data_IF_229695334810
#
_entry.id   IF_229695334810
#
_cell.length_a   1.000
_cell.length_b   1.000
_cell.length_c   1.000
_cell.angle_alpha   90.00
_cell.angle_beta   90.00
_cell.angle_gamma   90.00
#
_symmetry.space_group_name_H-M   'P 1'
#
loop_
_entity.id
_entity.type
_entity.pdbx_description
1 polymer ?
#
# COMPACT_ATOMS: atom_id res chain seq x y z
N UNK A 1 9.19 -1.70 -32.77
CA UNK A 1 7.99 -1.89 -32.20
C UNK A 1 8.29 -3.02 -31.03
N UNK A 2 8.59 -3.59 -29.92
CA UNK A 2 8.90 -4.53 -29.02
C UNK A 2 6.87 -4.95 -29.04
N UNK A 3 6.21 -5.62 -29.25
CA UNK A 3 4.94 -5.95 -28.72
C UNK A 3 4.67 -6.43 -27.43
N UNK A 4 4.18 -5.74 -26.63
CA UNK A 4 3.93 -6.43 -24.85
C UNK A 4 2.91 -7.08 -25.24
N UNK A 5 3.49 -8.53 -24.52
CA UNK A 5 2.12 -9.44 -24.01
C UNK A 5 1.02 -8.71 -23.77
N UNK A 6 -0.03 -8.95 -23.94
CA UNK A 6 -1.04 -8.82 -23.20
C UNK A 6 -1.20 -8.54 -21.81
N UNK A 7 -0.61 -9.44 -21.36
CA UNK A 7 -0.38 -9.82 -19.53
C UNK A 7 0.99 -10.13 -19.16
N UNK A 8 1.81 -9.07 -19.81
CA UNK A 8 3.40 -9.42 -19.62
C UNK A 8 3.57 -8.71 -17.67
N UNK A 9 2.82 -7.33 -17.50
CA UNK A 9 2.86 -6.79 -16.05
C UNK A 9 2.26 -8.22 -15.28
N UNK A 10 1.74 -8.96 -15.50
CA UNK A 10 0.94 -10.33 -14.44
C UNK A 10 2.27 -11.02 -14.54
N UNK A 11 2.11 -11.65 -15.55
CA UNK A 11 3.51 -12.41 -15.79
C UNK A 11 4.51 -12.45 -14.95
N UNK A 12 5.07 -10.70 -15.22
CA UNK A 12 6.26 -10.19 -14.07
C UNK A 12 6.52 -10.14 -12.70
N UNK A 13 5.82 -9.61 -12.25
CA UNK A 13 5.04 -9.61 -10.85
C UNK A 13 4.92 -11.08 -10.11
N UNK A 14 4.17 -11.85 -10.68
CA UNK A 14 3.87 -13.35 -10.46
C UNK A 14 5.27 -13.90 -10.30
N UNK A 15 6.34 -13.64 -11.63
CA UNK A 15 7.35 -14.05 -11.40
C UNK A 15 8.67 -13.77 -9.97
N UNK A 16 8.44 -12.46 -9.58
CA UNK A 16 9.08 -11.43 -8.92
C UNK A 16 8.64 -12.01 -7.31
N UNK A 17 7.81 -12.10 -7.28
CA UNK A 17 6.62 -12.38 -5.94
C UNK A 17 7.07 -13.93 -5.73
N UNK A 18 6.81 -15.03 -6.90
CA UNK A 18 7.31 -16.06 -6.75
C UNK A 18 8.61 -16.58 -6.45
N UNK A 19 9.63 -15.64 -6.65
CA UNK A 19 11.02 -15.37 -6.15
C UNK A 19 11.22 -15.36 -5.01
N UNK A 20 10.96 -14.34 -4.70
CA UNK A 20 10.57 -13.75 -3.16
C UNK A 20 9.85 -14.72 -1.89
N UNK A 21 8.99 -15.01 -2.22
CA UNK A 21 7.97 -16.03 -1.41
C UNK A 21 9.03 -17.53 -1.37
N UNK A 22 9.60 -17.62 -0.45
CA UNK A 22 10.49 -19.07 -0.98
C UNK A 22 9.53 -20.56 -0.74
N UNK A 23 9.35 -21.39 -1.52
CA UNK A 23 8.53 -22.46 -1.19
C UNK A 23 7.01 -22.61 -1.86
N UNK A 24 7.09 -21.02 -1.90
CA UNK A 24 5.47 -20.81 -3.25
C UNK A 24 5.48 -21.68 -4.60
N UNK A 25 3.86 -21.73 -4.75
CA UNK A 25 3.52 -22.57 -6.20
C UNK A 25 2.85 -21.38 -7.00
N UNK A 26 3.04 -21.40 -7.80
CA UNK A 26 2.14 -20.46 -8.77
C UNK A 26 0.95 -21.42 -9.66
N UNK A 27 -0.02 -21.01 -9.49
CA UNK A 27 -1.43 -21.41 -10.15
C UNK A 27 -1.78 -20.39 -10.89
N UNK A 28 -2.04 -20.40 -12.51
CA UNK A 28 -2.43 -20.15 -13.24
C UNK A 28 -4.03 -20.03 -13.18
N UNK A 29 -5.05 -18.96 -12.89
CA UNK A 29 -6.05 -18.91 -12.44
C UNK A 29 -7.42 -18.87 -14.19
N UNK A 30 -6.65 -17.74 -14.62
CA UNK A 30 -7.28 -17.29 -15.85
C UNK A 30 -6.41 -15.97 -16.62
N UNK A 31 -6.42 -16.38 -18.14
CA UNK A 31 -5.13 -15.50 -18.34
C UNK A 31 -4.74 -14.10 -17.80
N UNK A 32 -5.93 -13.31 -17.12
CA UNK A 32 -5.23 -12.04 -16.56
C UNK A 32 -5.47 -12.21 -15.21
N UNK A 33 -5.78 -13.79 -15.24
CA UNK A 33 -5.34 -13.68 -13.17
C UNK A 33 -4.52 -14.90 -12.46
N UNK A 34 -3.82 -14.77 -11.33
CA UNK A 34 -2.37 -15.91 -10.84
C UNK A 34 -2.76 -15.91 -9.63
N UNK A 35 -2.46 -16.85 -8.92
CA UNK A 35 -2.44 -17.21 -7.17
C UNK A 35 -0.93 -17.68 -7.28
N UNK A 36 -0.23 -16.96 -6.07
CA UNK A 36 0.85 -17.25 -5.85
C UNK A 36 0.42 -17.88 -4.11
N UNK A 37 0.63 -19.16 -4.29
CA UNK A 37 0.08 -20.19 -2.89
C UNK A 37 1.30 -20.42 -2.31
N UNK A 38 1.54 -19.67 -0.70
CA UNK A 38 2.28 -20.28 0.47
C UNK A 38 1.89 -20.97 1.72
N UNK A 39 1.96 -22.45 1.52
CA UNK A 39 1.36 -22.93 3.13
C UNK A 39 -0.68 -23.09 2.75
N UNK A 40 -0.87 -22.53 3.92
CA UNK A 40 -2.01 -21.90 3.66
C UNK A 40 -2.72 -20.93 3.66
N UNK A 41 -1.90 -19.96 3.15
CA UNK A 41 -2.34 -18.72 2.61
C UNK A 41 -2.35 -18.40 0.57
N UNK A 42 -2.47 -17.80 0.09
CA UNK A 42 -2.53 -17.26 -1.68
C UNK A 42 -2.94 -15.87 -1.47
N UNK A 43 -1.61 -15.07 -2.19
CA UNK A 43 -1.81 -13.87 -2.59
C UNK A 43 -2.76 -14.63 -4.23
N UNK A 44 -3.87 -13.78 -4.53
CA UNK A 44 -4.52 -13.57 -5.79
C UNK A 44 -4.02 -12.21 -6.88
N UNK A 45 -3.55 -12.53 -7.63
CA UNK A 45 -3.17 -11.53 -8.57
C UNK A 45 -4.38 -11.42 -9.81
N UNK A 46 -4.63 -10.02 -9.74
CA UNK A 46 -5.43 -10.42 -11.43
C UNK A 46 -5.26 -8.67 -11.90
N UNK A 47 -4.80 -8.73 -13.45
CA UNK A 47 -4.60 -7.35 -13.91
C UNK A 47 -6.04 -7.12 -14.68
N UNK A 48 -5.83 -5.96 -14.46
CA UNK A 48 -7.22 -5.10 -15.31
C UNK A 48 -6.67 -4.45 -16.28
N UNK A 49 -6.99 -4.51 -17.75
CA UNK A 49 -7.24 -3.80 -19.11
C UNK A 49 -7.96 -2.58 -18.99
N UNK A 50 -7.29 -1.32 -19.48
CA UNK A 50 -8.20 -0.29 -20.22
C UNK A 50 -8.56 -0.84 -21.41
N UNK A 51 -9.51 0.31 -21.92
CA UNK A 51 -10.09 0.00 -23.59
C UNK A 51 -9.13 0.04 -24.38
N UNK A 52 -8.26 0.45 -24.65
CA UNK A 52 -7.45 0.47 -24.98
C UNK A 52 -6.17 -0.63 -25.09
N UNK A 53 -6.40 -1.63 -24.11
CA UNK A 53 -5.68 -2.90 -24.03
C UNK A 53 -4.17 -2.45 -23.26
N UNK A 54 -3.94 -1.31 -22.91
CA UNK A 54 -3.03 -1.08 -21.48
C UNK A 54 -3.47 -1.75 -20.37
N UNK A 55 -2.49 -1.47 -19.34
CA UNK A 55 -2.79 -2.35 -18.10
C UNK A 55 -3.15 -1.32 -17.46
N UNK A 56 -4.29 -1.08 -16.95
CA UNK A 56 -5.24 -0.14 -16.48
C UNK A 56 -4.66 0.00 -14.50
N UNK A 57 -4.65 -1.37 -13.79
CA UNK A 57 -4.48 -1.73 -12.55
C UNK A 57 -3.99 -3.48 -12.32
N UNK A 58 -3.06 -3.63 -11.13
CA UNK A 58 -3.26 -5.06 -10.69
C UNK A 58 -3.54 -4.86 -9.65
N UNK A 59 -4.81 -6.06 -9.21
CA UNK A 59 -5.50 -6.19 -8.00
C UNK A 59 -5.04 -7.54 -7.69
N UNK A 60 -4.22 -7.24 -6.39
CA UNK A 60 -3.81 -7.93 -4.83
C UNK A 60 -4.83 -8.07 -3.88
N UNK A 61 -4.97 -9.58 -4.09
CA UNK A 61 -5.44 -9.93 -2.87
C UNK A 61 -4.58 -10.98 -2.52
N UNK A 62 -4.68 -10.42 -0.99
CA UNK A 62 -3.39 -10.78 0.21
C UNK A 62 -4.22 -11.03 1.37
N UNK A 63 -5.32 -11.73 1.98
CA UNK A 63 -6.28 -12.01 3.35
C UNK A 63 -4.96 -12.59 4.17
N UNK A 64 -4.00 -13.15 4.11
CA UNK A 64 -2.99 -13.42 5.10
C UNK A 64 -1.81 -12.16 5.43
N UNK A 65 -1.85 -11.31 4.52
CA UNK A 65 -1.10 -10.33 4.29
C UNK A 65 0.68 -10.78 4.47
N UNK A 66 0.88 -11.73 3.71
CA UNK A 66 2.13 -12.23 3.02
C UNK A 66 2.89 -10.98 2.59
N UNK A 67 2.50 -10.21 1.67
CA UNK A 67 3.15 -8.86 1.37
C UNK A 67 3.40 -7.59 1.90
N UNK A 68 2.69 -8.01 3.41
CA UNK A 68 3.21 -6.80 4.51
C UNK A 68 4.39 -6.70 4.73
N UNK A 69 5.60 -7.42 4.56
CA UNK A 69 6.91 -6.99 4.97
C UNK A 69 6.82 -6.00 4.19
N UNK A 70 7.78 -5.12 4.68
CA UNK A 70 8.60 -3.59 4.30
C UNK A 70 9.66 -4.14 3.46
N UNK A 71 10.08 -5.20 2.86
CA UNK A 71 10.86 -5.37 2.04
C UNK A 71 10.27 -6.02 0.53
N UNK A 72 9.33 -6.73 0.81
CA UNK A 72 8.05 -7.06 -0.26
C UNK A 72 7.72 -5.77 -0.71
N UNK A 73 6.93 -5.21 0.15
CA UNK A 73 5.82 -4.22 -0.14
C UNK A 73 6.60 -3.36 -1.27
N UNK A 74 8.08 -2.59 -0.53
CA UNK A 74 9.40 -2.01 -1.18
C UNK A 74 9.63 -2.43 -2.95
N UNK A 75 9.74 -4.10 -2.44
CA UNK A 75 9.98 -4.32 -4.39
C UNK A 75 8.90 -4.51 -4.63
N UNK A 76 7.75 -4.66 -4.61
CA UNK A 76 6.68 -4.57 -5.64
C UNK A 76 6.56 -3.10 -5.91
N UNK A 77 6.86 -2.01 -4.91
CA UNK A 77 6.61 -0.36 -5.12
C UNK A 77 7.32 -0.08 -6.81
N UNK A 78 8.58 -0.83 -6.40
CA UNK A 78 9.72 -0.64 -7.16
C UNK A 78 9.76 -1.25 -8.21
N UNK A 79 9.19 -2.45 -8.27
CA UNK A 79 9.17 -3.36 -9.98
C UNK A 79 9.59 -2.88 -11.17
N UNK A 80 9.46 -1.93 -11.44
CA UNK A 80 9.42 -1.21 -12.82
C UNK A 80 10.68 -1.30 -12.70
N UNK A 81 12.05 -0.94 -11.56
CA UNK A 81 13.08 -0.88 -11.59
C UNK A 81 14.04 -2.40 -12.33
N UNK A 82 13.08 -3.51 -11.71
CA UNK A 82 13.96 -4.49 -12.41
C UNK A 82 13.32 -4.96 -13.57
N UNK A 83 12.51 -4.35 -14.71
CA UNK A 83 12.56 -4.44 -16.16
C UNK A 83 14.00 -3.57 -16.69
N UNK A 84 15.26 -3.54 -16.14
CA UNK A 84 15.72 -1.93 -16.87
C UNK A 84 15.91 -2.61 -18.59
N UNK A 85 15.87 -3.75 -18.95
CA UNK A 85 16.45 -4.33 -20.74
C UNK A 85 15.11 -4.14 -21.03
N UNK A 86 14.11 -3.76 -20.77
CA UNK A 86 12.33 -3.97 -21.18
C UNK A 86 11.88 -3.04 -21.34
N UNK A 87 12.30 -1.65 -22.13
CA UNK A 87 11.81 -0.28 -21.84
C UNK A 87 10.42 -0.66 -22.02
N UNK A 88 9.78 -1.55 -22.57
CA UNK A 88 8.30 -1.05 -23.18
C UNK A 88 7.22 -1.76 -21.92
N UNK A 89 7.75 -3.03 -21.37
CA UNK A 89 7.59 -3.70 -19.70
C UNK A 89 7.97 -2.30 -18.47
N UNK A 90 8.81 -1.77 -18.91
CA UNK A 90 9.01 -0.94 -18.34
C UNK A 90 8.27 0.40 -18.21
N UNK A 91 7.54 0.97 -19.17
CA UNK A 91 6.68 1.80 -19.14
C UNK A 91 5.22 1.21 -18.98
N UNK A 92 4.98 -0.40 -18.84
CA UNK A 92 3.72 -0.40 -18.64
C UNK A 92 3.57 -0.64 -17.30
N UNK A 93 4.69 -1.17 -16.14
CA UNK A 93 4.76 -1.21 -14.74
C UNK A 93 4.35 0.25 -13.85
N UNK A 94 5.43 0.90 -14.59
CA UNK A 94 5.13 2.57 -14.11
C UNK A 94 3.77 3.31 -14.24
N UNK A 95 2.75 2.51 -15.38
CA UNK A 95 1.65 2.84 -15.35
C UNK A 95 0.65 2.23 -14.97
N UNK A 96 0.96 1.25 -14.82
CA UNK A 96 -0.08 0.56 -13.94
C UNK A 96 0.21 0.87 -12.05
N UNK A 97 -1.15 1.20 -12.03
CA UNK A 97 -2.15 1.05 -10.77
C UNK A 97 -2.01 -0.27 -10.11
N UNK A 98 -0.61 -0.53 -8.92
CA UNK A 98 -1.01 -1.53 -8.36
C UNK A 98 -1.57 -1.52 -6.87
N UNK A 99 -2.91 -2.02 -6.86
CA UNK A 99 -3.92 -2.04 -5.68
C UNK A 99 -3.73 -3.51 -4.82
N UNK A 100 -3.10 -3.19 -3.68
CA UNK A 100 -3.31 -4.60 -2.65
C UNK A 100 -4.67 -4.10 -1.52
N UNK A 101 -5.49 -5.43 -1.30
CA UNK A 101 -6.36 -5.13 -0.29
C UNK A 101 -7.11 -3.79 -0.28
N UNK A 102 -7.47 -3.43 -1.40
CA UNK A 102 -8.17 -2.27 -1.76
C UNK A 102 -7.60 -0.87 -1.79
N UNK A 103 -6.05 -0.87 -1.28
CA UNK A 103 -4.89 0.45 -0.87
C UNK A 103 -4.12 0.18 -2.29
N UNK A 104 -4.11 1.51 -2.94
CA UNK A 104 -2.86 1.84 -3.77
C UNK A 104 -1.38 0.97 -2.56
N UNK A 105 -0.63 0.88 -3.92
CA UNK A 105 0.82 0.18 -3.10
C UNK A 105 1.41 1.54 -2.20
N UNK A 106 1.41 2.61 -2.99
CA UNK A 106 2.28 3.63 -2.49
C UNK A 106 1.00 4.26 -1.33
N UNK A 107 0.01 3.96 -0.96
CA UNK A 107 -0.89 4.39 0.44
C UNK A 107 -0.54 3.28 1.10
N UNK A 108 -0.12 1.84 0.95
CA UNK A 108 0.01 1.17 2.05
C UNK A 108 1.32 1.56 2.42
N UNK A 109 2.27 1.92 1.30
CA UNK A 109 3.82 2.25 1.87
C UNK A 109 3.69 3.42 3.24
N UNK A 110 2.86 4.60 2.64
CA UNK A 110 2.30 5.46 3.41
C UNK A 110 1.80 5.40 4.86
N UNK A 111 0.59 4.29 4.77
CA UNK A 111 0.58 4.03 6.48
C UNK A 111 1.39 3.44 7.07
N UNK A 112 2.40 2.58 7.08
CA UNK A 112 3.31 1.52 7.31
C UNK A 112 4.34 3.17 8.06
N UNK A 113 4.73 4.21 6.92
CA UNK A 113 5.87 4.96 7.80
C UNK A 113 4.68 5.64 8.53
N UNK A 114 3.56 6.17 8.30
CA UNK A 114 2.70 6.97 9.34
C UNK A 114 2.35 6.05 10.96
N UNK A 115 2.12 5.06 10.53
CA UNK A 115 2.57 4.29 12.08
C UNK A 115 3.78 4.24 12.68
N UNK A 116 4.97 3.92 11.56
CA UNK A 116 6.23 3.90 12.46
C UNK A 116 6.43 5.25 13.12
N UNK A 117 6.01 6.33 12.47
CA UNK A 117 6.50 7.54 12.48
C UNK A 117 5.53 8.15 13.97
N UNK A 118 4.56 7.18 14.25
CA UNK A 118 3.54 7.92 15.56
C UNK A 118 4.21 6.87 16.70
N UNK A 119 5.26 5.44 16.27
CA UNK A 119 5.90 4.62 17.31
C UNK A 119 7.18 5.02 17.55
N UNK A 120 7.91 6.19 16.90
CA UNK A 120 9.18 6.94 17.07
C UNK A 120 8.83 7.79 17.98
N UNK A 121 7.28 8.70 17.93
CA UNK A 121 7.38 9.62 18.86
C UNK A 121 6.58 9.49 20.18
N UNK A 122 6.36 8.60 20.07
CA UNK A 122 5.84 7.56 21.27
C UNK A 122 5.52 6.23 21.97
N UNK A 123 5.48 5.64 22.62
CA UNK A 123 5.05 4.60 23.29
C UNK A 123 3.64 4.60 23.87
N UNK A 124 2.73 5.34 23.40
CA UNK A 124 1.46 6.17 24.12
C UNK A 124 0.37 5.71 22.42
N UNK A 125 1.13 5.49 21.65
CA UNK A 125 0.59 5.52 20.61
C UNK A 125 0.27 3.91 20.04
N UNK A 126 -0.84 3.93 19.77
CA UNK A 126 -0.96 2.23 18.84
C UNK A 126 -2.13 1.80 18.05
N UNK A 127 -1.56 1.70 17.00
CA UNK A 127 -2.68 1.20 15.26
C UNK A 127 -3.28 -0.06 16.38
N UNK A 128 -4.85 0.59 15.98
CA UNK A 128 -5.78 -0.44 16.64
C UNK A 128 -6.30 -1.27 15.20
N UNK A 129 -7.04 -0.72 14.46
CA UNK A 129 -7.51 -1.54 13.17
C UNK A 129 -8.11 -0.46 11.74
N UNK A 130 -8.20 -0.71 10.98
CA UNK A 130 -8.84 0.08 9.79
C UNK A 130 -10.04 0.22 9.92
N UNK A 131 -10.97 1.50 9.64
CA UNK A 131 -12.54 1.18 9.57
C UNK A 131 -12.53 1.57 7.91
N UNK A 132 -11.95 2.27 7.13
CA UNK A 132 -11.73 1.99 5.73
C UNK A 132 -10.82 1.89 4.91
N UNK A 133 -10.76 1.41 3.49
CA UNK A 133 -9.53 1.29 2.41
C UNK A 133 -10.16 1.72 1.45
N UNK A 134 -9.55 2.27 0.68
CA UNK A 134 -9.84 2.36 -1.17
C UNK A 134 -8.46 3.44 -1.44
N UNK A 135 -8.41 3.04 -2.84
CA UNK A 135 -7.12 3.21 -3.28
C UNK A 135 -6.21 4.26 -3.17
N UNK A 136 -6.84 5.49 -2.66
CA UNK A 136 -5.75 6.85 -2.49
C UNK A 136 -6.52 6.72 -0.69
N UNK A 137 -7.27 6.44 -0.32
CA UNK A 137 -7.88 6.84 1.00
C UNK A 137 -7.61 5.61 1.98
N UNK A 138 -7.33 6.07 2.95
CA UNK A 138 -7.52 5.26 4.43
C UNK A 138 -7.93 5.98 6.13
N UNK A 139 -8.69 4.75 6.14
CA UNK A 139 -9.53 5.76 7.90
C UNK A 139 -9.32 4.58 8.84
N UNK A 140 -8.14 5.15 9.93
CA UNK A 140 -8.10 3.61 11.25
C UNK A 140 -8.33 4.81 12.13
N UNK A 141 -8.41 3.57 13.28
CA UNK A 141 -8.00 3.80 14.47
C UNK A 141 -6.28 3.64 15.19
N UNK A 142 -6.43 4.81 15.90
CA UNK A 142 -5.19 4.80 16.72
C UNK A 142 -6.14 4.87 18.56
N UNK A 143 -4.74 4.38 19.47
CA UNK A 143 -5.35 4.72 20.35
C UNK A 143 -4.02 5.67 21.16
N UNK A 144 -4.32 6.54 22.28
CA UNK A 144 -3.24 7.09 22.94
C UNK A 144 -3.40 6.84 24.21
N UNK A 145 -2.11 6.30 24.82
CA UNK A 145 -2.24 5.85 25.95
C UNK A 145 -3.51 4.84 26.42
N UNK A 146 -4.29 4.54 27.65
CA UNK A 146 -5.18 3.14 27.92
C UNK A 146 -6.02 3.33 27.15
N UNK A 147 -7.16 4.72 27.20
CA UNK A 147 -8.34 4.19 27.17
C UNK A 147 -8.15 5.73 26.01
N UNK A 148 -8.04 5.88 25.14
CA UNK A 148 -8.21 7.63 24.21
C UNK A 148 -8.06 6.60 22.96
N UNK A 149 -9.24 6.58 22.11
CA UNK A 149 -9.17 5.90 21.00
C UNK A 149 -9.61 7.47 19.98
N UNK A 150 -8.91 7.73 19.07
CA UNK A 150 -9.16 8.81 18.09
C UNK A 150 -8.63 8.05 16.40
N UNK A 151 -9.55 8.52 15.93
CA UNK A 151 -9.25 8.59 13.95
C UNK A 151 -8.35 9.04 13.31
N UNK A 152 -7.39 8.09 12.57
CA UNK A 152 -6.87 9.23 11.77
C UNK A 152 -7.42 9.04 10.36
N UNK A 153 -7.81 9.53 9.47
CA UNK A 153 -7.90 9.87 7.93
C UNK A 153 -6.33 10.49 7.30
N UNK A 154 -6.03 10.09 6.19
CA UNK A 154 -5.17 9.83 5.34
C UNK A 154 -5.90 9.82 4.15
N UNK A 155 -5.46 10.60 3.03
CA UNK A 155 -5.96 10.91 1.85
C UNK A 155 -4.78 11.63 1.13
N UNK A 156 -4.02 10.23 0.54
CA UNK A 156 -2.78 10.70 -1.05
C UNK A 156 -3.11 10.94 -2.01
N UNK A 157 -3.67 12.20 -1.99
CA UNK A 157 -2.80 13.42 -3.69
C UNK A 157 -1.55 13.20 -4.27
N UNK A 158 -1.87 13.51 -5.44
CA UNK A 158 -0.92 13.61 -6.61
C UNK A 158 0.26 14.54 -5.94
N UNK A 159 -0.24 15.82 -5.21
CA UNK A 159 0.86 16.59 -4.67
C UNK A 159 1.53 16.58 -3.39
N UNK A 160 -0.01 16.00 -2.37
CA UNK A 160 0.17 15.97 -1.05
C UNK A 160 -0.17 15.22 -0.11
N UNK A 161 -0.33 14.71 1.00
CA UNK A 161 -0.89 13.62 2.06
C UNK A 161 -1.32 14.39 2.77
N UNK A 162 -2.69 14.18 2.86
CA UNK A 162 -3.51 14.87 3.75
C UNK A 162 -3.68 13.72 5.41
N UNK A 163 -3.40 14.48 6.11
CA UNK A 163 -3.73 13.69 7.33
C UNK A 163 -4.12 14.39 8.39
N UNK A 164 -5.12 13.78 8.73
CA UNK A 164 -5.80 14.30 9.68
C UNK A 164 -6.81 13.79 11.57
N UNK A 165 -6.43 13.82 12.46
CA UNK A 165 -6.89 13.34 13.49
C UNK A 165 -8.67 13.89 13.51
N UNK A 166 -9.41 12.82 14.11
CA UNK A 166 -10.95 13.17 14.54
C UNK A 166 -10.86 12.64 16.00
N UNK A 167 -11.05 13.11 16.99
CA UNK A 167 -10.91 13.35 18.18
C UNK A 167 -12.34 13.65 18.63
N UNK A 168 -12.92 12.64 19.34
CA UNK A 168 -14.41 13.05 20.19
C UNK A 168 -14.28 14.62 21.03
N UNK A 169 -15.76 15.05 21.15
CA UNK A 169 -16.09 16.41 21.90
C UNK A 169 -15.27 16.42 23.33
N UNK A 170 -15.52 15.11 24.11
CA UNK A 170 -15.20 14.81 25.32
C UNK A 170 -13.48 14.91 25.94
N UNK A 171 -12.72 15.27 25.16
CA UNK A 171 -11.41 14.74 25.44
C UNK A 171 -10.68 16.26 25.87
N UNK A 172 -9.81 15.99 26.41
CA UNK A 172 -9.26 17.15 27.09
C UNK A 172 -8.49 17.94 26.06
N UNK A 173 -8.86 19.29 26.34
CA UNK A 173 -7.98 20.38 24.72
C UNK A 173 -7.01 20.14 25.21
N UNK A 174 -6.10 20.02 26.23
CA UNK A 174 -4.69 19.79 26.39
C UNK A 174 -4.03 18.16 25.33
N UNK A 175 -4.54 17.55 25.50
CA UNK A 175 -4.57 16.26 24.90
C UNK A 175 -5.04 16.14 23.34
N UNK A 176 -5.83 17.01 23.25
CA UNK A 176 -6.62 17.25 21.78
C UNK A 176 -5.58 18.05 20.71
N UNK A 177 -4.76 19.12 21.73
CA UNK A 177 -4.01 19.89 21.04
C UNK A 177 -2.39 18.67 20.92
N UNK A 178 -1.96 17.97 21.58
CA UNK A 178 -0.82 16.99 21.81
C UNK A 178 -0.78 16.70 20.63
N UNK A 179 -2.03 15.87 20.72
CA UNK A 179 -2.30 14.59 19.46
C UNK A 179 -2.82 15.32 17.88
N UNK A 180 -2.64 17.17 18.12
CA UNK A 180 -2.90 17.61 16.68
C UNK A 180 -1.06 17.93 16.41
N UNK A 181 -0.71 18.29 16.82
CA UNK A 181 0.87 18.41 16.94
C UNK A 181 1.16 17.55 16.30
N UNK A 182 1.35 16.61 17.06
CA UNK A 182 1.74 15.39 16.64
C UNK A 182 1.54 14.78 15.04
N UNK A 183 0.18 15.08 14.74
CA UNK A 183 -0.60 14.33 13.43
C UNK A 183 0.45 15.59 12.34
N UNK A 184 0.53 16.86 12.95
CA UNK A 184 1.11 18.00 11.84
C UNK A 184 2.32 17.67 11.75
N UNK A 185 3.39 17.42 12.56
CA UNK A 185 4.69 16.80 12.50
C UNK A 185 4.67 15.41 11.74
N UNK A 186 3.71 14.52 11.93
CA UNK A 186 4.11 13.47 10.73
C UNK A 186 3.58 13.71 9.47
N UNK A 187 2.24 14.73 9.56
CA UNK A 187 2.10 14.74 7.91
C UNK A 187 3.66 15.56 7.39
N UNK A 188 4.13 16.89 7.57
CA UNK A 188 4.97 17.49 7.48
C UNK A 188 6.58 16.08 7.03
N UNK A 189 6.36 15.43 8.20
CA UNK A 189 7.65 14.20 7.47
C UNK A 189 7.28 13.11 6.28
N UNK A 190 6.25 13.04 6.41
CA UNK A 190 5.57 11.71 5.07
C UNK A 190 5.40 12.40 3.62
N UNK A 191 4.98 13.97 3.91
CA UNK A 191 4.96 14.50 2.72
C UNK A 191 6.51 14.86 1.91
N UNK A 192 7.25 14.95 2.66
CA UNK A 192 8.65 15.39 2.32
C UNK A 192 9.50 13.78 2.20
N UNK A 193 8.83 12.98 2.65
CA UNK A 193 9.23 11.28 2.30
C UNK A 193 8.47 10.95 1.12
N UNK A 194 7.72 10.90 0.46
CA UNK A 194 6.69 10.70 -0.61
C UNK A 194 6.68 11.67 -1.72
N UNK A 195 6.26 13.31 -1.58
CA UNK A 195 6.10 14.33 -2.40
C UNK A 195 6.94 14.88 -2.72
N UNK A 196 8.15 15.44 -2.11
CA UNK A 196 9.54 16.61 -1.94
C UNK A 196 8.63 17.77 -1.62
#
# INVERSE_FOLDING_TARGET
>A
MSEIKQYAVLEYIVDVLQKSIIGSKVKQIAPDEAAIIDGNASIVIKQRLESNGNTAALLIRDEKEVLYSEELLEKVYKIYEGAKDNAALKAALLGTNIIINGLSIEAELIFHAIRDQFYALSDSYEFLKFIEKDVQKMRFNMNFGDDLIFELIVLNEAGSIAIEAMTEKSVAPAVKSAITADVQEIRDKINKQFKK
#
